data_IF_913733377185
#
_entry.id   IF_913733377185
#
_cell.length_a   1.000
_cell.length_b   1.000
_cell.length_c   1.000
_cell.angle_alpha   90.00
_cell.angle_beta   90.00
_cell.angle_gamma   90.00
#
_symmetry.space_group_name_H-M   'P 1'
#
loop_
_entity.id
_entity.type
_entity.pdbx_description
1 polymer ?
#
# COMPACT_ATOMS: atom_id res chain seq x y z
N UNK A 1 -5.82 24.75 -4.65
CA UNK A 1 -6.56 23.94 -4.72
C UNK A 1 -6.37 22.58 -3.74
N UNK A 2 -6.75 23.42 -2.48
CA UNK A 2 -5.82 22.11 -1.50
C UNK A 2 -6.78 20.29 -2.05
N UNK A 3 -5.46 19.78 -2.51
CA UNK A 3 -5.32 18.56 -2.61
C UNK A 3 -6.03 17.32 -1.56
N UNK A 4 -6.66 16.60 -2.26
CA UNK A 4 -6.75 15.44 -0.90
C UNK A 4 -6.28 14.03 -0.87
N UNK A 5 -5.32 13.92 -0.26
CA UNK A 5 -4.46 12.73 -0.25
C UNK A 5 -5.20 11.49 0.04
N UNK A 6 -5.13 10.66 -0.68
CA UNK A 6 -6.31 9.70 -0.38
C UNK A 6 -5.17 8.66 0.70
N UNK A 7 -5.93 8.41 1.63
CA UNK A 7 -5.62 7.96 3.10
C UNK A 7 -6.84 7.51 3.54
N UNK A 8 -6.59 5.71 3.36
CA UNK A 8 -7.16 4.57 3.82
C UNK A 8 -6.83 3.84 5.16
N UNK A 9 -7.60 4.16 6.04
CA UNK A 9 -7.25 3.23 7.56
C UNK A 9 -7.51 1.28 7.80
N UNK A 10 -6.68 0.51 7.41
CA UNK A 10 -6.97 -0.40 7.60
C UNK A 10 -6.58 -1.06 9.08
N UNK A 11 -7.05 -2.27 9.10
CA UNK A 11 -6.66 -3.41 10.45
C UNK A 11 -6.32 -4.37 9.57
N UNK A 12 -5.37 -5.08 9.74
CA UNK A 12 -5.04 -6.72 9.79
C UNK A 12 -5.15 -7.71 11.07
N UNK A 13 -6.03 -8.60 11.06
CA UNK A 13 -5.96 -9.18 12.61
C UNK A 13 -5.76 -10.49 12.01
N UNK A 14 -4.58 -11.38 13.31
CA UNK A 14 -4.05 -12.42 13.40
C UNK A 14 -4.56 -12.85 14.77
N UNK A 15 -5.48 -13.58 14.64
CA UNK A 15 -5.52 -14.24 15.92
C UNK A 15 -5.66 -13.29 17.16
N UNK A 16 -5.05 -13.59 18.28
CA UNK A 16 -5.83 -12.05 19.22
C UNK A 16 -4.68 -10.87 18.64
N UNK A 17 -3.71 -10.91 18.35
CA UNK A 17 -2.55 -10.17 17.04
C UNK A 17 -3.56 -9.29 16.33
N UNK A 18 -3.40 -7.61 16.61
CA UNK A 18 -4.17 -6.70 15.77
C UNK A 18 -2.94 -5.44 15.31
N UNK A 19 -2.83 -5.58 14.08
CA UNK A 19 -1.61 -4.35 13.25
C UNK A 19 -2.93 -3.72 12.55
N UNK A 20 -2.06 -2.38 12.90
CA UNK A 20 -2.94 -1.17 11.85
C UNK A 20 -2.04 -0.94 11.00
N UNK A 21 -3.09 -0.29 10.32
CA UNK A 21 -1.94 0.45 8.54
C UNK A 21 -3.08 1.01 7.92
N UNK A 22 -2.35 2.04 6.85
CA UNK A 22 -2.82 2.76 6.20
C UNK A 22 -2.48 2.79 4.81
N UNK A 23 -3.17 2.68 3.74
CA UNK A 23 -3.04 2.74 2.52
C UNK A 23 -2.38 4.35 1.86
N UNK A 24 -1.81 4.78 1.31
CA UNK A 24 -1.84 6.64 1.11
C UNK A 24 -1.58 6.09 -0.30
N UNK A 25 -2.01 7.17 -1.10
CA UNK A 25 -1.65 7.45 -2.65
C UNK A 25 -1.52 9.13 -2.64
N UNK A 26 -0.69 9.72 -3.71
CA UNK A 26 -1.09 11.07 -3.99
C UNK A 26 -0.89 11.26 -5.62
N UNK A 27 -2.53 11.20 -5.81
CA UNK A 27 -2.54 11.39 -6.96
C UNK A 27 -3.76 12.41 -7.13
N UNK A 28 -3.76 13.78 -7.95
CA UNK A 28 -5.19 14.74 -8.19
C UNK A 28 -5.42 14.25 -9.51
N UNK A 29 -6.73 14.52 -9.66
CA UNK A 29 -7.97 14.16 -10.39
C UNK A 29 -7.21 15.06 -11.87
N UNK A 30 -6.39 14.41 -13.01
CA UNK A 30 -5.62 15.06 -13.64
C UNK A 30 -4.65 15.50 -14.00
N UNK A 31 -3.22 14.90 -12.55
CA UNK A 31 -2.76 15.17 -12.65
C UNK A 31 -1.35 14.25 -13.31
N UNK A 32 -0.25 14.60 -14.09
CA UNK A 32 0.05 13.47 -14.38
C UNK A 32 0.76 12.64 -12.97
N UNK A 33 0.75 11.05 -13.45
CA UNK A 33 1.48 10.32 -12.75
C UNK A 33 2.73 10.72 -12.29
N UNK A 34 3.09 9.92 -10.67
CA UNK A 34 4.50 9.98 -10.12
C UNK A 34 5.40 9.03 -10.14
N UNK A 35 6.65 9.08 -10.31
CA UNK A 35 7.14 8.25 -9.94
C UNK A 35 7.59 7.27 -9.23
N UNK A 36 7.48 6.41 -8.73
CA UNK A 36 7.81 5.37 -7.63
C UNK A 36 8.41 5.94 -6.14
N UNK A 37 9.77 6.41 -6.92
CA UNK A 37 10.59 7.27 -5.80
C UNK A 37 10.04 8.55 -5.33
N UNK A 38 8.76 9.35 -6.03
CA UNK A 38 8.53 10.37 -5.67
C UNK A 38 7.44 9.81 -4.91
N UNK A 39 6.31 8.90 -5.21
CA UNK A 39 5.60 8.40 -4.02
C UNK A 39 6.50 8.26 -2.44
N UNK A 40 6.89 7.44 -2.95
CA UNK A 40 7.96 6.93 -1.74
C UNK A 40 8.31 7.72 -0.54
N UNK A 41 9.09 9.16 -1.01
CA UNK A 41 9.70 10.30 -0.76
C UNK A 41 8.77 10.71 0.42
N UNK A 42 7.54 11.22 -0.67
CA UNK A 42 6.76 12.11 -0.23
C UNK A 42 5.67 11.13 0.80
N UNK A 43 5.73 9.87 0.90
CA UNK A 43 4.85 9.03 1.75
C UNK A 43 5.80 9.24 3.05
N UNK A 44 7.03 9.00 3.10
CA UNK A 44 7.88 9.08 3.96
C UNK A 44 7.91 10.74 5.01
N UNK A 45 7.96 11.67 4.20
CA UNK A 45 7.93 12.78 4.59
C UNK A 45 6.44 12.76 5.50
N UNK A 46 5.77 12.68 5.27
CA UNK A 46 3.60 12.76 5.67
C UNK A 46 3.05 11.86 6.23
N UNK A 47 3.47 11.04 6.12
CA UNK A 47 3.03 9.65 6.31
C UNK A 47 3.90 8.61 7.05
N UNK A 48 4.89 8.83 7.62
CA UNK A 48 5.90 7.63 7.32
C UNK A 48 6.22 6.31 6.61
N UNK A 49 7.34 5.76 6.95
CA UNK A 49 8.24 4.78 5.90
C UNK A 49 6.98 3.65 5.57
N UNK A 50 7.36 3.52 4.62
CA UNK A 50 6.00 2.20 3.50
C UNK A 50 6.77 0.96 4.46
N UNK A 51 5.67 0.21 4.42
CA UNK A 51 6.15 -1.12 4.92
C UNK A 51 6.95 -1.93 4.33
N UNK A 52 7.82 -3.18 4.89
CA UNK A 52 8.82 -3.95 4.85
C UNK A 52 8.01 -4.98 4.75
N UNK A 53 9.33 -5.98 4.40
CA UNK A 53 8.63 -7.46 4.55
C UNK A 53 8.39 -8.17 5.28
N UNK A 54 8.66 -7.81 6.84
CA UNK A 54 7.82 -8.38 7.83
C UNK A 54 6.54 -7.85 8.18
N UNK A 55 5.92 -7.06 7.74
CA UNK A 55 4.34 -6.42 7.63
C UNK A 55 3.59 -6.92 6.24
N UNK A 56 4.09 -7.02 5.48
CA UNK A 56 4.24 -7.54 3.94
C UNK A 56 3.89 -8.97 4.46
N UNK A 57 4.55 -9.74 4.94
CA UNK A 57 3.92 -11.25 5.21
C UNK A 57 2.92 -11.39 6.08
N UNK A 58 2.86 -10.49 7.01
CA UNK A 58 2.02 -10.09 8.20
C UNK A 58 0.47 -9.99 7.30
N UNK A 59 0.47 -9.39 6.60
CA UNK A 59 -1.19 -8.46 5.86
C UNK A 59 -1.21 -9.77 4.29
N UNK A 60 -0.09 -10.58 3.73
CA UNK A 60 -0.36 -11.37 2.52
C UNK A 60 -1.03 -12.71 3.63
N UNK A 61 -0.89 -12.83 4.88
CA UNK A 61 -1.14 -14.29 5.69
C UNK A 61 -2.49 -14.04 5.91
N UNK A 62 -3.55 -12.94 5.75
CA UNK A 62 -4.52 -12.16 6.25
C UNK A 62 -5.37 -11.40 5.42
N UNK A 63 -5.03 -10.96 4.33
CA UNK A 63 -5.55 -10.68 3.09
C UNK A 63 -6.61 -11.57 2.50
N UNK A 64 -6.64 -12.82 2.86
CA UNK A 64 -7.65 -13.77 1.83
C UNK A 64 -8.94 -13.90 3.28
N UNK A 65 -9.02 -13.57 4.38
CA UNK A 65 -9.71 -13.89 5.39
C UNK A 65 -10.66 -12.61 5.84
N UNK A 66 -10.29 -11.18 5.54
CA UNK A 66 -10.89 -10.10 6.11
C UNK A 66 -11.38 -9.51 4.85
N UNK A 67 -12.64 -9.85 4.49
CA UNK A 67 -13.48 -9.20 3.54
C UNK A 67 -13.96 -7.32 3.95
N UNK A 68 -13.00 -7.27 5.25
CA UNK A 68 -13.95 -5.82 6.09
C UNK A 68 -13.39 -4.81 5.49
N UNK A 69 -12.62 -4.36 4.63
CA UNK A 69 -12.49 -3.15 3.60
C UNK A 69 -12.55 -2.84 1.96
N UNK A 70 -13.63 -2.81 1.81
CA UNK A 70 -14.25 -2.91 0.43
C UNK A 70 -13.60 -1.79 -0.14
N UNK A 71 -13.24 -0.87 0.50
CA UNK A 71 -12.98 0.74 0.43
C UNK A 71 -11.47 0.07 -0.51
N UNK A 72 -10.66 -0.66 -0.34
CA UNK A 72 -9.13 -1.09 -0.78
C UNK A 72 -9.14 -1.96 -2.09
N UNK A 73 -10.44 -2.04 -2.22
CA UNK A 73 -10.61 -3.46 -3.57
C UNK A 73 -10.10 -2.94 -5.30
N UNK A 74 -10.37 -1.33 -4.94
CA UNK A 74 -9.62 -0.86 -6.64
C UNK A 74 -8.43 -0.51 -6.90
N UNK A 75 -7.29 -0.51 -5.82
CA UNK A 75 -6.34 -0.15 -5.50
C UNK A 75 -5.38 -1.12 -5.33
N UNK A 76 -3.91 -1.03 -6.04
CA UNK A 76 -2.84 -1.67 -5.68
C UNK A 76 -2.30 -1.18 -4.80
N UNK A 77 -1.88 -2.19 -4.13
CA UNK A 77 -1.65 -1.86 -3.00
C UNK A 77 0.07 -2.08 -2.48
N UNK A 78 1.14 -1.20 -2.86
CA UNK A 78 2.34 -1.59 -2.77
C UNK A 78 3.16 -1.22 -1.53
N UNK A 79 4.44 -2.30 -0.89
CA UNK A 79 4.98 -1.72 -0.42
C UNK A 79 6.87 -1.50 -0.48
N UNK A 80 7.20 -1.40 0.31
CA UNK A 80 8.83 -1.24 0.16
C UNK A 80 10.25 -2.01 -0.14
N UNK A 81 9.00 -3.37 0.22
CA UNK A 81 10.00 -4.81 -0.23
C UNK A 81 10.41 -5.03 -1.41
N UNK A 82 11.61 -4.98 -1.73
CA UNK A 82 12.12 -5.51 -2.63
C UNK A 82 11.78 -6.74 -3.50
N UNK A 83 12.10 -7.13 -5.08
CA UNK A 83 11.83 -8.54 -5.24
C UNK A 83 13.14 -9.15 -5.92
N UNK A 84 13.20 -10.56 -5.85
CA UNK A 84 14.15 -11.18 -5.44
C UNK A 84 15.19 -11.20 -7.14
N UNK A 85 16.31 -11.12 -6.61
CA UNK A 85 17.14 -10.74 -7.54
C UNK A 85 17.58 -9.45 -7.15
N UNK A 86 17.48 -8.76 -6.30
CA UNK A 86 17.80 -7.51 -6.13
C UNK A 86 17.43 -6.24 -7.33
N UNK A 87 16.79 -6.25 -7.99
CA UNK A 87 16.15 -4.99 -8.75
C UNK A 87 15.69 -4.08 -7.77
N UNK A 88 15.68 -2.77 -7.45
CA UNK A 88 15.15 -2.05 -6.63
C UNK A 88 13.96 -1.53 -7.42
N UNK A 89 13.43 -1.88 -8.87
CA UNK A 89 12.60 -1.32 -9.62
C UNK A 89 11.47 -2.36 -9.24
N UNK A 90 11.66 -3.85 -8.56
CA UNK A 90 10.60 -4.85 -7.94
C UNK A 90 10.17 -4.64 -6.83
N UNK A 91 9.25 -4.12 -6.76
CA UNK A 91 8.84 -4.55 -5.22
C UNK A 91 7.14 -5.25 -5.00
N UNK A 92 6.86 -5.43 -3.82
CA UNK A 92 6.01 -6.34 -3.60
C UNK A 92 4.66 -5.79 -3.71
N UNK A 93 3.44 -5.35 -4.15
CA UNK A 93 2.70 -5.10 -4.00
C UNK A 93 0.82 -6.42 -4.22
N UNK A 94 -0.28 -5.81 -4.09
CA UNK A 94 -1.30 -6.42 -3.34
C UNK A 94 -2.47 -5.86 -4.29
N UNK A 95 -2.77 -6.80 -4.97
CA UNK A 95 -4.04 -6.59 -5.74
C UNK A 95 -5.42 -7.13 -5.82
N UNK A 96 -7.13 -6.55 -5.41
CA UNK A 96 -8.23 -7.57 -5.19
C UNK A 96 -8.45 -7.58 -6.85
N UNK A 97 -8.30 -8.87 -7.52
CA UNK A 97 -8.92 -9.51 -8.33
C UNK A 97 -10.20 -10.78 -8.33
N UNK A 98 -11.34 -10.47 -8.85
CA UNK A 98 -12.19 -11.44 -8.71
C UNK A 98 -12.94 -11.21 -7.56
N UNK A 99 -12.61 -12.53 -6.87
CA UNK A 99 -12.94 -12.17 -5.21
C UNK A 99 -11.78 -12.44 -3.93
N UNK A 100 -10.76 -12.09 -4.80
CA UNK A 100 -9.66 -12.99 -3.78
C UNK A 100 -8.44 -11.23 -4.22
N UNK A 101 -7.84 -11.61 -2.81
CA UNK A 101 -6.32 -10.82 -2.92
C UNK A 101 -5.36 -11.53 -3.48
N UNK A 102 -4.43 -10.72 -4.22
CA UNK A 102 -3.14 -11.44 -4.80
C UNK A 102 -2.15 -10.46 -4.68
N UNK A 103 -1.14 -11.50 -4.26
CA UNK A 103 0.37 -10.39 -3.83
C UNK A 103 1.29 -11.35 -5.22
N UNK A 104 1.71 -10.17 -5.64
CA UNK A 104 2.45 -9.91 -6.87
C UNK A 104 3.98 -9.27 -6.68
N UNK A 105 5.15 -9.28 -7.41
CA UNK A 105 6.25 -8.46 -7.66
C UNK A 105 5.31 -7.51 -9.01
N UNK A 106 5.51 -6.13 -9.02
CA UNK A 106 5.15 -5.46 -9.31
C UNK A 106 6.60 -4.49 -9.96
N UNK A 107 6.56 -4.35 -11.08
CA UNK A 107 7.33 -3.35 -11.81
C UNK A 107 7.51 -1.97 -11.40
N UNK A 108 7.61 -1.29 -9.96
CA UNK A 108 7.85 0.07 -9.49
C UNK A 108 8.89 1.01 -10.74
N UNK A 109 9.01 0.70 -11.95
CA UNK A 109 9.24 1.70 -13.20
C UNK A 109 7.79 2.27 -13.25
N UNK A 110 6.93 1.91 -13.09
CA UNK A 110 5.69 2.36 -13.86
C UNK A 110 5.27 3.53 -12.81
N UNK A 111 5.02 4.60 -13.77
CA UNK A 111 4.60 5.84 -13.00
C UNK A 111 3.35 5.36 -12.39
N UNK A 112 3.03 5.65 -11.01
CA UNK A 112 1.84 5.10 -10.04
C UNK A 112 1.05 6.36 -10.26
N UNK A 113 -0.20 5.65 -11.22
CA UNK A 113 -1.53 6.03 -11.03
C UNK A 113 -2.44 6.27 -10.36
N UNK A 114 -3.78 6.46 -10.37
CA UNK A 114 -4.53 6.51 -9.36
C UNK A 114 -5.08 5.90 -8.38
N UNK A 115 -4.72 4.53 -9.23
CA UNK A 115 -4.60 3.14 -8.80
C UNK A 115 -3.98 2.69 -7.99
N UNK A 116 -2.63 3.38 -7.66
CA UNK A 116 -1.86 2.69 -6.78
C UNK A 116 -1.57 3.63 -5.16
N UNK A 117 -1.39 2.73 -4.40
CA UNK A 117 -1.46 3.06 -2.51
C UNK A 117 -0.33 2.64 -2.23
N UNK A 118 0.45 3.01 -1.61
CA UNK A 118 1.49 2.75 -0.37
C UNK A 118 1.13 2.39 0.84
N UNK A 119 1.55 1.11 1.51
CA UNK A 119 1.06 0.73 2.61
C UNK A 119 2.23 1.07 3.97
N UNK A 120 1.61 2.27 4.94
CA UNK A 120 2.67 2.72 6.13
C UNK A 120 1.56 1.65 7.27
N UNK A 121 2.56 1.98 8.06
CA UNK A 121 2.13 1.21 9.16
C UNK A 121 0.81 2.65 10.42
N UNK A 122 0.16 2.21 10.70
CA UNK A 122 -0.99 3.48 10.87
C UNK A 122 -0.50 3.30 13.12
N UNK A 123 0.30 4.46 13.21
CA UNK A 123 0.63 4.49 14.67
C UNK A 123 -0.35 5.44 15.54
N UNK A 124 -0.96 6.01 14.37
CA UNK A 124 -2.15 6.74 15.14
C UNK A 124 -3.00 6.20 16.46
N UNK A 125 -2.80 6.76 17.31
CA UNK A 125 -3.85 6.89 18.92
C UNK A 125 -4.98 6.41 18.36
N UNK A 126 -5.95 4.95 19.13
CA UNK A 126 -7.09 5.09 18.77
C UNK A 126 -8.13 6.02 19.38
N UNK A 127 -8.54 6.57 17.94
CA UNK A 127 -9.81 7.45 18.22
C UNK A 127 -11.08 6.91 19.49
#
# INVERSE_FOLDING_TARGET
MTHRDICIRFIVRNGAEERRYKAVGFLNDGEPSVTSDEMFARIAEKHGEAIGEEDALYIDARLNLDKTDGHLYPFCLVTSQHGPGGDPRIILGFSFRGFAWFRSWILGQDQFDGNHLVICRNNDPPA
#
